data_IF_969146030462
#
_entry.id   IF_969146030462
#
_cell.length_a   1.000
_cell.length_b   1.000
_cell.length_c   1.000
_cell.angle_alpha   90.00
_cell.angle_beta   90.00
_cell.angle_gamma   90.00
#
_symmetry.space_group_name_H-M   'P 1'
#
loop_
_entity.id
_entity.type
_entity.pdbx_description
1 polymer ?
#
# COMPACT_ATOMS: atom_id res chain seq x y z
N UNK A 1 -26.18 -6.39 -6.33
CA UNK A 1 -26.87 -6.99 -5.06
C UNK A 1 -26.19 -8.78 -5.80
N UNK A 2 -26.03 -8.94 -7.12
CA UNK A 2 -25.90 -10.44 -7.14
C UNK A 2 -24.59 -11.13 -7.53
N UNK A 3 -23.55 -10.17 -7.09
CA UNK A 3 -22.14 -10.44 -7.40
C UNK A 3 -21.86 -11.04 -5.68
N UNK A 4 -20.87 -12.43 -5.82
CA UNK A 4 -20.72 -13.19 -4.62
C UNK A 4 -19.79 -12.15 -3.88
N UNK A 5 -18.97 -11.54 -4.23
CA UNK A 5 -18.33 -10.61 -4.12
C UNK A 5 -19.10 -9.53 -3.20
N UNK A 6 -20.44 -8.82 -3.56
CA UNK A 6 -20.80 -7.70 -3.34
C UNK A 6 -21.32 -8.29 -1.89
N UNK A 7 -21.96 -9.84 -1.59
CA UNK A 7 -22.21 -10.36 -0.76
C UNK A 7 -21.52 -10.38 0.79
N UNK A 8 -20.66 -11.12 -0.28
CA UNK A 8 -19.01 -10.66 0.93
C UNK A 8 -18.60 -9.63 1.76
N UNK A 9 -18.65 -8.41 0.98
CA UNK A 9 -18.32 -7.04 1.50
C UNK A 9 -19.44 -6.67 2.01
N UNK A 10 -20.83 -6.98 1.80
CA UNK A 10 -21.74 -6.44 2.91
C UNK A 10 -21.86 -7.23 4.31
N UNK A 11 -21.26 -8.37 4.54
CA UNK A 11 -20.94 -9.14 5.45
C UNK A 11 -19.61 -8.82 5.99
N UNK A 12 -19.14 -8.54 5.74
CA UNK A 12 -17.91 -7.68 6.34
C UNK A 12 -17.96 -6.69 7.38
N UNK A 13 -18.39 -5.37 6.20
CA UNK A 13 -19.17 -4.16 6.77
C UNK A 13 -20.11 -4.23 8.00
N UNK A 14 -21.03 -5.03 7.88
CA UNK A 14 -22.39 -5.55 8.98
C UNK A 14 -21.18 -5.91 10.29
N UNK A 15 -20.30 -6.90 9.70
CA UNK A 15 -19.42 -7.61 11.07
C UNK A 15 -18.09 -6.03 11.92
N UNK A 16 -18.21 -5.64 10.81
CA UNK A 16 -16.86 -4.35 11.16
C UNK A 16 -18.20 -3.02 12.15
N UNK A 17 -18.64 -2.60 11.90
CA UNK A 17 -20.14 -1.89 12.26
C UNK A 17 -21.38 -2.15 12.40
N UNK A 18 -21.10 -3.14 13.99
CA UNK A 18 -22.98 -3.94 13.75
C UNK A 18 -23.78 -3.02 14.14
N UNK A 19 -23.55 -1.67 14.73
CA UNK A 19 -24.28 -0.80 15.05
C UNK A 19 -24.90 0.10 13.82
N UNK A 20 -24.41 0.24 12.61
CA UNK A 20 -24.75 1.20 11.34
C UNK A 20 -26.52 0.04 10.66
N UNK A 21 -27.19 0.50 10.56
CA UNK A 21 -28.29 0.42 9.95
C UNK A 21 -27.79 -0.06 8.37
N UNK A 22 -28.32 -0.96 7.96
CA UNK A 22 -28.67 -1.54 6.97
C UNK A 22 -28.28 -0.86 5.51
N UNK A 23 -29.02 0.37 5.53
CA UNK A 23 -29.10 1.32 4.64
C UNK A 23 -27.71 1.91 4.56
N UNK A 24 -26.92 2.22 5.93
CA UNK A 24 -25.60 2.56 5.53
C UNK A 24 -24.63 1.92 5.07
N UNK A 25 -24.98 0.89 5.72
CA UNK A 25 -23.97 -0.33 5.06
C UNK A 25 -24.08 -0.80 3.70
N UNK A 26 -24.80 -0.64 2.90
CA UNK A 26 -25.24 -0.35 1.27
C UNK A 26 -24.67 0.93 0.95
N UNK A 27 -24.83 2.01 0.84
CA UNK A 27 -24.41 3.08 0.78
C UNK A 27 -22.23 3.11 0.73
N UNK A 28 -22.41 2.72 1.93
CA UNK A 28 -20.69 2.57 1.81
C UNK A 28 -20.15 1.24 0.92
N UNK A 29 -21.02 0.40 0.76
CA UNK A 29 -20.80 -0.66 -0.25
C UNK A 29 -20.80 -0.67 -1.91
N UNK A 30 -21.58 0.94 -1.90
CA UNK A 30 -21.81 1.26 -3.08
C UNK A 30 -20.49 2.30 -3.70
N UNK A 31 -19.72 3.29 -2.35
CA UNK A 31 -18.92 3.91 -2.47
C UNK A 31 -17.39 3.04 -2.37
N UNK A 32 -17.12 1.75 -1.77
CA UNK A 32 -16.32 0.84 -2.62
C UNK A 32 -16.27 0.31 -3.82
N UNK A 33 -17.24 0.17 -4.34
CA UNK A 33 -17.59 -0.09 -5.90
C UNK A 33 -17.34 0.85 -6.90
N UNK A 34 -17.73 2.32 -6.07
CA UNK A 34 -17.36 3.26 -7.24
C UNK A 34 -15.80 3.48 -7.12
N UNK A 35 -15.35 3.32 -6.14
CA UNK A 35 -13.81 3.57 -6.22
C UNK A 35 -12.82 2.42 -7.07
N UNK A 36 -13.23 1.28 -6.81
CA UNK A 36 -12.92 -0.20 -7.43
C UNK A 36 -13.15 0.51 -9.04
N UNK A 37 -14.00 0.82 -9.61
CA UNK A 37 -14.17 1.20 -10.81
C UNK A 37 -13.55 2.32 -11.44
N UNK A 38 -13.14 3.24 -10.64
CA UNK A 38 -12.29 4.66 -10.73
C UNK A 38 -10.78 3.70 -10.77
N UNK A 39 -10.56 3.30 -9.68
CA UNK A 39 -9.05 2.59 -9.23
C UNK A 39 -8.93 1.98 -11.24
N UNK A 40 -9.99 1.04 -11.07
CA UNK A 40 -9.24 0.62 -12.75
C UNK A 40 -9.19 1.22 -13.87
N UNK A 41 -9.98 2.21 -13.92
CA UNK A 41 -10.02 3.35 -14.71
C UNK A 41 -8.62 4.55 -15.18
N UNK A 42 -7.80 4.67 -13.49
CA UNK A 42 -7.08 5.42 -13.40
C UNK A 42 -5.75 4.52 -13.78
N UNK A 43 -5.87 3.31 -13.55
CA UNK A 43 -4.92 2.48 -13.55
C UNK A 43 -4.09 2.27 -15.51
N UNK A 44 -4.96 2.46 -15.97
CA UNK A 44 -4.90 2.68 -17.44
C UNK A 44 -3.91 4.03 -17.29
N UNK A 45 -3.63 5.04 -16.92
CA UNK A 45 -3.13 6.52 -16.86
C UNK A 45 -2.35 6.46 -15.84
N UNK A 46 -1.64 5.80 -15.44
CA UNK A 46 -0.92 5.78 -14.05
C UNK A 46 0.55 6.70 -14.42
N UNK A 47 0.96 6.30 -15.27
CA UNK A 47 2.17 7.57 -16.25
C UNK A 47 1.63 8.57 -15.96
N UNK A 48 0.27 9.00 -16.22
CA UNK A 48 -0.27 10.54 -16.41
C UNK A 48 -0.24 10.95 -15.03
N UNK A 49 -0.57 10.70 -13.83
CA UNK A 49 -0.27 11.35 -12.38
C UNK A 49 0.47 12.10 -12.11
N UNK A 50 0.54 13.32 -11.72
CA UNK A 50 1.41 14.39 -11.35
C UNK A 50 1.50 14.34 -9.94
N UNK A 51 2.91 14.25 -9.23
CA UNK A 51 3.48 14.80 -7.81
C UNK A 51 3.65 16.03 -7.84
N UNK A 52 3.20 16.14 -6.56
CA UNK A 52 4.02 17.69 -6.40
C UNK A 52 5.61 17.69 -6.64
N UNK A 53 5.94 18.19 -6.95
CA UNK A 53 7.58 18.41 -7.14
C UNK A 53 8.18 19.87 -6.02
N UNK A 54 8.71 19.35 -5.20
CA UNK A 54 9.09 20.89 -4.34
C UNK A 54 10.04 21.71 -4.89
N UNK A 55 10.86 21.33 -6.24
CA UNK A 55 11.56 22.42 -7.41
C UNK A 55 10.77 22.85 -8.28
N UNK A 56 9.78 22.32 -8.66
CA UNK A 56 8.93 22.96 -9.60
C UNK A 56 7.72 22.40 -9.49
N UNK A 57 7.34 23.61 -8.92
CA UNK A 57 5.80 23.74 -8.35
C UNK A 57 4.73 24.29 -9.42
N UNK A 58 3.97 22.95 -9.44
CA UNK A 58 2.98 23.02 -10.25
C UNK A 58 1.69 22.41 -10.29
N UNK A 59 0.63 22.18 -10.92
CA UNK A 59 -0.21 21.50 -10.82
C UNK A 59 -0.49 20.05 -10.91
N UNK A 60 -0.73 19.48 -9.20
CA UNK A 60 -0.57 18.07 -9.05
C UNK A 60 -1.66 17.32 -8.99
N UNK A 61 -1.91 16.27 -9.00
CA UNK A 61 -2.76 15.10 -8.70
C UNK A 61 -2.64 14.48 -7.82
N UNK A 62 -1.52 14.49 -6.96
CA UNK A 62 -1.06 13.75 -5.80
C UNK A 62 -0.50 14.94 -5.00
N UNK A 63 -1.41 15.60 -4.05
CA UNK A 63 -1.02 16.57 -3.55
C UNK A 63 -0.73 16.25 -1.65
N UNK A 64 0.18 17.10 -0.80
CA UNK A 64 0.86 16.18 0.56
C UNK A 64 1.11 17.45 0.69
N UNK A 65 1.34 17.38 2.45
CA UNK A 65 1.91 18.66 3.36
C UNK A 65 3.05 18.44 3.44
N UNK A 66 3.88 19.96 3.82
CA UNK A 66 5.39 19.96 3.87
C UNK A 66 6.25 18.95 4.58
N UNK A 67 5.18 18.26 5.45
CA UNK A 67 5.70 17.42 6.09
C UNK A 67 6.27 16.30 5.26
N UNK A 68 5.35 15.67 4.67
CA UNK A 68 5.40 14.40 3.52
C UNK A 68 7.02 15.02 2.91
N UNK A 69 7.88 15.74 2.85
CA UNK A 69 9.13 15.89 1.76
C UNK A 69 10.14 16.09 2.88
N UNK A 70 9.80 16.19 4.09
CA UNK A 70 10.75 15.80 5.21
C UNK A 70 10.71 14.49 5.60
N UNK A 71 9.75 13.83 5.59
CA UNK A 71 9.66 12.45 5.80
C UNK A 71 10.74 11.87 5.19
N UNK A 72 9.95 12.26 3.46
CA UNK A 72 10.75 11.34 2.35
C UNK A 72 12.33 11.71 2.81
N UNK A 73 12.85 13.07 2.51
CA UNK A 73 13.68 12.93 2.69
C UNK A 73 14.31 12.04 3.89
N UNK A 74 13.56 11.88 5.17
CA UNK A 74 14.19 11.13 6.11
C UNK A 74 14.89 9.48 5.53
N UNK A 75 13.59 9.09 4.96
CA UNK A 75 13.53 8.20 4.13
C UNK A 75 15.18 8.00 2.67
N UNK A 76 14.96 8.66 2.06
CA UNK A 76 16.22 8.98 1.33
C UNK A 76 17.86 9.22 1.81
N UNK A 77 17.80 9.96 3.14
CA UNK A 77 19.12 10.35 3.69
C UNK A 77 19.48 8.79 4.87
N UNK A 78 18.31 8.15 5.35
CA UNK A 78 18.64 7.22 6.16
C UNK A 78 19.55 6.71 6.20
N UNK A 79 20.28 5.73 7.18
CA UNK A 79 21.10 4.84 6.79
C UNK A 79 20.94 3.69 7.05
N UNK A 80 19.66 3.54 7.18
CA UNK A 80 19.04 2.00 7.31
C UNK A 80 17.76 2.02 6.09
N UNK A 81 17.37 0.77 5.45
CA UNK A 81 16.46 0.49 4.81
C UNK A 81 14.88 0.32 5.64
N UNK A 82 14.37 0.65 4.41
CA UNK A 82 12.93 0.91 5.16
C UNK A 82 11.86 -0.12 4.61
N UNK A 83 11.30 -0.71 5.38
CA UNK A 83 10.15 -1.18 4.89
C UNK A 83 8.97 -0.37 5.28
N UNK A 84 7.95 -0.25 3.78
CA UNK A 84 6.78 0.79 3.83
C UNK A 84 5.14 -0.03 3.68
N UNK A 85 4.80 0.23 4.33
CA UNK A 85 3.02 -1.10 4.09
C UNK A 85 2.11 -0.07 3.81
N UNK A 86 1.17 -0.54 3.01
CA UNK A 86 -0.04 0.25 2.59
C UNK A 86 -1.34 -0.51 2.66
N UNK A 87 -2.00 -0.10 2.75
CA UNK A 87 -3.48 -0.95 2.22
C UNK A 87 -4.39 -0.61 1.33
N UNK A 88 -5.10 -1.44 0.45
CA UNK A 88 -6.11 -0.71 -0.53
C UNK A 88 -7.18 0.32 -0.60
N UNK A 89 -6.65 1.30 -0.01
CA UNK A 89 -7.35 2.84 0.05
C UNK A 89 -7.07 3.77 -1.01
N UNK A 90 -7.98 4.21 -1.35
CA UNK A 90 -8.10 5.05 -2.63
C UNK A 90 -7.29 4.75 -4.22
N UNK A 91 -6.57 4.90 -4.06
CA UNK A 91 -6.01 4.57 -5.44
C UNK A 91 -4.47 3.98 -4.87
N UNK A 92 -4.60 2.96 -4.19
CA UNK A 92 -3.07 1.86 -3.93
C UNK A 92 -2.11 1.79 -4.90
N UNK A 93 -2.32 2.07 -6.03
CA UNK A 93 -0.99 2.21 -7.46
C UNK A 93 0.04 3.71 -6.55
N UNK A 94 -1.20 4.76 -6.39
CA UNK A 94 -0.05 5.95 -6.32
C UNK A 94 1.18 6.18 -4.81
N UNK A 95 1.10 5.27 -3.88
CA UNK A 95 1.92 5.37 -2.94
C UNK A 95 3.60 5.06 -3.68
N UNK A 96 3.19 4.08 -4.68
CA UNK A 96 4.32 3.60 -5.54
C UNK A 96 5.13 4.21 -6.33
N UNK A 97 4.10 5.08 -7.08
CA UNK A 97 4.71 5.80 -8.58
C UNK A 97 5.02 6.88 -7.49
N UNK A 98 4.47 7.68 -7.15
CA UNK A 98 4.78 9.01 -6.10
C UNK A 98 6.39 8.76 -5.36
N UNK A 99 6.44 7.34 -4.78
CA UNK A 99 7.87 7.61 -4.53
C UNK A 99 8.85 6.93 -5.03
N UNK A 100 8.57 6.45 -6.72
CA UNK A 100 9.53 6.58 -7.82
C UNK A 100 9.99 7.52 -8.17
N UNK A 101 8.53 8.36 -8.25
CA UNK A 101 8.87 9.80 -8.84
C UNK A 101 9.79 10.90 -7.95
N UNK A 102 9.82 10.58 -7.02
CA UNK A 102 10.76 11.35 -5.60
C UNK A 102 12.38 10.14 -5.28
N UNK A 103 12.18 9.74 -6.16
CA UNK A 103 13.62 9.03 -6.11
C UNK A 103 14.08 7.82 -5.47
N UNK A 104 12.59 7.63 -4.51
CA UNK A 104 13.31 6.53 -3.53
C UNK A 104 12.95 4.99 -4.34
N UNK A 105 14.15 4.72 -4.67
CA UNK A 105 14.20 3.03 -4.82
C UNK A 105 14.04 2.42 -4.10
N UNK A 106 12.50 1.58 -4.61
CA UNK A 106 12.22 0.32 -3.44
C UNK A 106 11.10 -1.04 -4.79
N UNK A 107 11.64 -2.00 -3.56
CA UNK A 107 10.75 -3.25 -4.18
C UNK A 107 9.89 -3.16 -3.79
N UNK A 108 8.70 -3.33 -4.68
CA UNK A 108 7.10 -3.49 -4.39
C UNK A 108 6.89 -4.88 -4.78
N UNK A 109 6.62 -5.55 -3.22
CA UNK A 109 5.65 -6.57 -3.51
C UNK A 109 4.34 -6.50 -4.37
N UNK A 110 3.81 -7.50 -5.36
CA UNK A 110 2.68 -7.36 -5.72
C UNK A 110 1.87 -9.01 -6.13
N UNK A 111 0.79 -9.04 -6.12
CA UNK A 111 0.75 -10.21 -6.35
C UNK A 111 -0.11 -10.33 -8.31
N UNK A 112 0.75 -11.32 -9.01
CA UNK A 112 0.60 -11.47 -10.47
C UNK A 112 -1.17 -11.74 -10.72
N UNK A 113 -1.59 -11.24 -11.52
CA UNK A 113 -3.00 -10.83 -11.70
C UNK A 113 -3.13 -12.51 -12.04
N UNK A 114 -4.56 -13.16 -12.09
CA UNK A 114 -4.97 -14.49 -12.23
C UNK A 114 -5.53 -14.37 -13.92
N UNK A 115 -5.99 -13.33 -14.47
CA UNK A 115 -6.29 -13.25 -15.98
C UNK A 115 -4.91 -12.85 -16.49
N UNK A 116 -4.50 -14.02 -17.34
CA UNK A 116 -2.85 -14.01 -17.87
C UNK A 116 -3.01 -12.94 -19.46
N UNK A 117 -4.14 -12.87 -19.33
CA UNK A 117 -4.10 -12.25 -21.05
C UNK A 117 -4.25 -10.43 -20.69
N UNK A 118 -4.27 -9.97 -19.19
CA UNK A 118 -4.14 -8.46 -18.96
C UNK A 118 -2.75 -8.38 -17.88
N UNK A 119 -1.88 -9.84 -17.31
CA UNK A 119 -0.96 -9.74 -16.63
C UNK A 119 0.48 -9.02 -17.10
N UNK A 120 0.38 -9.31 -18.54
CA UNK A 120 1.80 -8.43 -19.00
C UNK A 120 1.08 -7.23 -19.06
N UNK A 121 -0.05 -6.50 -19.33
CA UNK A 121 -0.30 -5.33 -19.92
C UNK A 121 -0.15 -4.04 -18.53
N UNK A 122 -0.95 -4.87 -17.00
CA UNK A 122 -0.03 -4.43 -15.70
C UNK A 122 1.07 -4.87 -15.22
N UNK A 123 1.63 -5.71 -16.02
CA UNK A 123 2.83 -5.44 -15.34
C UNK A 123 3.75 -4.46 -15.89
N UNK A 124 3.89 -4.24 -17.28
CA UNK A 124 4.43 -3.37 -18.00
C UNK A 124 3.95 -1.65 -17.71
N UNK A 125 2.73 -1.33 -17.12
CA UNK A 125 2.26 -0.63 -16.90
C UNK A 125 2.95 -0.07 -15.35
N UNK A 126 2.96 -0.95 -14.53
CA UNK A 126 3.80 -0.96 -13.09
C UNK A 126 4.90 -0.78 -13.26
N UNK A 127 5.90 -1.62 -14.34
CA UNK A 127 7.63 -1.87 -14.27
C UNK A 127 7.70 -0.09 -15.00
N UNK A 128 6.78 0.74 -15.72
CA UNK A 128 6.97 1.69 -16.45
C UNK A 128 7.17 3.33 -14.97
N UNK A 129 7.08 2.98 -13.95
CA UNK A 129 6.35 3.48 -12.82
C UNK A 129 6.24 3.32 -11.40
N UNK A 130 7.28 2.13 -10.92
CA UNK A 130 6.73 2.13 -9.38
C UNK A 130 8.24 1.31 -8.86
N UNK A 131 8.86 1.54 -9.92
CA UNK A 131 10.41 0.93 -9.45
C UNK A 131 10.58 -0.76 -9.60
N UNK A 132 10.77 -1.80 -8.63
CA UNK A 132 11.69 -2.92 -8.76
C UNK A 132 10.50 -3.80 -8.69
N UNK A 133 9.49 -4.44 -9.19
CA UNK A 133 8.52 -5.42 -8.99
C UNK A 133 9.06 -6.55 -8.71
N UNK A 134 8.67 -6.92 -7.54
CA UNK A 134 8.59 -8.36 -6.76
C UNK A 134 7.56 -9.17 -6.93
N UNK A 135 7.00 -10.41 -7.98
CA UNK A 135 6.31 -10.84 -7.76
C UNK A 135 5.84 -11.83 -5.98
N UNK A 136 4.55 -12.22 -5.79
CA UNK A 136 4.17 -12.75 -4.52
C UNK A 136 4.65 -14.30 -4.77
N UNK A 137 5.40 -14.86 -4.47
CA UNK A 137 5.96 -16.49 -4.16
C UNK A 137 6.60 -17.00 -2.73
N UNK A 138 7.23 -18.39 -3.02
CA UNK A 138 7.99 -18.79 -2.35
C UNK A 138 9.60 -17.76 -2.21
N UNK A 139 10.13 -17.46 -3.25
CA UNK A 139 11.28 -16.54 -3.24
C UNK A 139 10.94 -15.17 -2.74
N UNK A 140 9.51 -14.57 -2.98
CA UNK A 140 9.82 -13.26 -2.67
C UNK A 140 10.35 -12.55 -0.81
N UNK A 141 10.11 -13.48 -0.16
CA UNK A 141 10.71 -12.89 0.91
C UNK A 141 12.08 -12.66 1.28
N UNK A 142 12.77 -13.86 0.17
CA UNK A 142 14.36 -13.58 0.25
C UNK A 142 14.71 -12.31 -0.43
N UNK A 143 14.15 -12.29 -1.66
CA UNK A 143 14.26 -11.31 -2.68
C UNK A 143 14.24 -10.00 -1.97
N UNK A 144 12.90 -9.44 -1.18
CA UNK A 144 12.84 -8.46 -0.70
C UNK A 144 13.87 -8.08 0.85
N UNK A 145 14.37 -8.94 1.63
CA UNK A 145 15.20 -9.18 2.23
C UNK A 145 16.77 -8.53 2.32
N UNK A 146 16.85 -9.27 1.09
CA UNK A 146 18.26 -8.75 -0.13
C UNK A 146 18.41 -7.62 -0.27
N UNK A 147 16.89 -7.24 -0.81
CA UNK A 147 17.13 -5.92 -1.27
C UNK A 147 16.82 -4.62 -0.04
N UNK A 148 16.83 -4.98 1.29
CA UNK A 148 17.22 -4.24 2.21
C UNK A 148 18.15 -4.88 3.05
N UNK A 149 19.02 -5.57 2.91
CA UNK A 149 19.90 -5.83 3.16
C UNK A 149 21.11 -4.76 2.52
N UNK A 150 20.87 -4.82 0.96
CA UNK A 150 21.72 -3.76 -0.07
C UNK A 150 21.45 -2.24 0.31
N UNK A 151 20.83 -1.75 1.43
CA UNK A 151 20.32 -0.82 1.75
C UNK A 151 18.89 0.18 0.82
N UNK A 152 18.43 -0.79 -0.09
CA UNK A 152 17.23 -0.53 -0.36
C UNK A 152 16.38 -0.79 0.48
N UNK A 153 15.00 0.06 -0.04
CA UNK A 153 13.67 -0.05 0.38
C UNK A 153 12.60 -1.34 -0.68
N UNK A 154 12.02 -1.33 0.94
CA UNK A 154 10.59 -2.41 0.41
C UNK A 154 9.19 -1.50 0.87
N UNK A 155 8.77 -2.56 -0.64
CA UNK A 155 7.17 -1.33 -0.22
C UNK A 155 6.23 -2.80 -0.65
N UNK A 156 5.03 -2.90 0.21
CA UNK A 156 3.64 -3.55 0.21
C UNK A 156 2.36 -3.37 0.70
N UNK A 157 1.39 -4.23 0.33
CA UNK A 157 0.08 -4.11 0.78
C UNK A 157 -0.36 -4.98 1.64
N UNK A 158 -0.83 -5.13 3.04
CA UNK A 158 -0.84 -5.68 3.99
C UNK A 158 -2.00 -6.34 4.55
N UNK A 159 -3.15 -5.60 3.82
CA UNK A 159 -4.46 -5.88 4.06
C UNK A 159 -5.23 -7.02 3.87
N UNK A 160 -5.08 -7.48 3.17
CA UNK A 160 -5.38 -8.61 2.36
C UNK A 160 -5.45 -10.28 3.27
N UNK A 161 -6.20 -10.78 3.57
CA UNK A 161 -6.39 -12.64 4.61
C UNK A 161 -5.11 -13.01 4.15
N UNK A 162 -4.18 -13.85 4.45
CA UNK A 162 -3.28 -14.96 4.60
C UNK A 162 -3.50 -16.04 5.12
N UNK A 163 -4.19 -16.93 4.01
CA UNK A 163 -4.04 -18.53 5.05
C UNK A 163 -3.42 -18.77 6.25
N UNK A 164 -2.33 -19.06 5.94
CA UNK A 164 -0.89 -19.22 6.61
C UNK A 164 -0.39 -18.07 7.25
N UNK A 165 -1.50 -17.16 7.55
CA UNK A 165 -0.95 -15.82 8.53
C UNK A 165 -1.32 -15.87 9.51
N UNK A 166 -0.39 -15.20 10.58
CA UNK A 166 -0.75 -14.76 12.16
C UNK A 166 -2.34 -14.45 12.46
N UNK A 167 -2.68 -14.97 13.64
CA UNK A 167 -4.03 -14.65 14.26
C UNK A 167 -3.93 -12.71 14.90
N UNK A 168 -4.37 -11.95 14.23
CA UNK A 168 -4.64 -10.30 14.55
C UNK A 168 -6.36 -10.39 14.84
N UNK A 169 -6.41 -9.67 16.06
CA UNK A 169 -7.57 -8.65 15.95
C UNK A 169 -7.69 -7.67 15.03
N UNK A 170 -8.55 -7.67 14.02
CA UNK A 170 -9.94 -6.41 13.40
C UNK A 170 -10.81 -6.37 13.57
N UNK A 171 -11.03 -5.27 13.93
CA UNK A 171 -12.50 -4.71 14.20
C UNK A 171 -12.89 -5.75 15.40
N UNK A 172 -12.36 -5.75 15.99
CA UNK A 172 -12.69 -7.06 17.42
C UNK A 172 -13.40 -7.87 16.73
N UNK A 173 -12.70 -8.47 15.66
CA UNK A 173 -12.47 -10.17 14.91
C UNK A 173 -11.35 -10.58 15.35
N UNK A 174 -11.25 -11.56 14.97
CA UNK A 174 -10.20 -12.76 15.16
C UNK A 174 -9.74 -13.12 13.24
N UNK A 175 -9.09 -12.59 12.54
CA UNK A 175 -8.37 -12.31 11.23
C UNK A 175 -6.60 -13.27 11.29
N UNK A 176 -6.39 -13.30 9.91
CA UNK A 176 -5.38 -13.72 9.59
C UNK A 176 -4.56 -12.82 8.91
N UNK A 177 -3.36 -11.80 9.18
CA UNK A 177 -2.33 -11.35 8.61
C UNK A 177 -1.30 -12.04 8.08
N UNK A 178 -1.12 -11.12 7.08
CA UNK A 178 0.62 -11.73 6.40
C UNK A 178 1.63 -11.25 7.26
N UNK A 179 2.20 -11.72 8.35
CA UNK A 179 3.49 -11.35 9.02
C UNK A 179 4.69 -10.91 8.64
N UNK A 180 4.65 -10.89 6.95
CA UNK A 180 6.14 -10.38 6.31
C UNK A 180 6.87 -9.43 6.28
N UNK A 181 6.25 -8.53 6.73
CA UNK A 181 6.64 -7.43 6.90
C UNK A 181 7.73 -7.36 8.67
N UNK A 182 6.68 -8.05 9.30
CA UNK A 182 7.38 -7.87 10.50
C UNK A 182 8.41 -8.75 10.72
N UNK A 183 8.37 -10.36 9.71
CA UNK A 183 9.51 -11.28 9.81
C UNK A 183 10.70 -10.23 8.77
N UNK A 184 10.45 -8.92 8.06
CA UNK A 184 11.65 -8.54 7.22
C UNK A 184 12.30 -7.59 8.41
N UNK A 185 11.64 -6.93 9.24
CA UNK A 185 11.95 -6.19 10.35
C UNK A 185 13.09 -7.13 11.41
N UNK A 186 12.33 -7.93 11.61
CA UNK A 186 13.07 -8.75 12.75
C UNK A 186 14.54 -9.41 11.80
N UNK A 187 14.37 -9.67 10.72
CA UNK A 187 15.84 -10.26 10.24
C UNK A 187 16.66 -8.99 9.97
N UNK A 188 16.00 -7.83 9.46
CA UNK A 188 17.25 -6.96 8.74
C UNK A 188 17.29 -5.73 9.57
N UNK A 189 16.66 -5.33 10.92
CA UNK A 189 16.58 -4.07 11.09
C UNK A 189 16.27 -3.29 10.71
N UNK A 190 15.44 -3.50 9.48
CA UNK A 190 14.57 -2.17 8.94
C UNK A 190 13.35 -1.27 9.60
N UNK A 191 13.63 0.11 9.24
CA UNK A 191 12.69 0.60 9.85
C UNK A 191 11.10 0.40 9.26
N UNK A 192 9.85 0.33 9.94
CA UNK A 192 8.83 0.15 9.17
C UNK A 192 7.96 1.54 9.39
N UNK A 193 7.54 2.07 8.31
CA UNK A 193 6.84 3.23 7.76
C UNK A 193 5.32 2.99 7.07
N UNK A 194 4.10 3.90 7.38
CA UNK A 194 3.00 3.14 6.91
C UNK A 194 3.01 4.50 5.82
N UNK A 195 2.50 4.29 4.64
CA UNK A 195 2.10 5.26 3.34
C UNK A 195 0.68 5.00 3.35
N UNK A 196 -0.57 6.08 3.26
CA UNK A 196 -1.57 6.06 2.03
C UNK A 196 -2.02 7.23 1.13
N UNK A 197 -2.96 6.87 0.43
CA UNK A 197 -3.31 8.44 -0.43
C UNK A 197 -4.94 8.00 0.08
N UNK A 198 -5.31 9.83 0.41
CA UNK A 198 -6.91 9.70 0.40
C UNK A 198 -7.69 10.54 -1.00
N UNK A 199 -8.62 10.37 -1.32
CA UNK A 199 -9.15 10.64 -2.74
C UNK A 199 -9.74 11.46 -1.97
N UNK A 200 -9.55 12.83 -2.52
CA UNK A 200 -10.18 14.21 -2.19
C UNK A 200 -11.75 14.55 -2.54
N UNK A 201 -12.73 15.45 -2.04
CA UNK A 201 -13.86 15.20 -2.59
C UNK A 201 -14.35 15.53 -4.30
N UNK A 202 -13.61 16.20 -4.83
CA UNK A 202 -13.40 16.44 -5.96
C UNK A 202 -13.40 15.50 -6.76
N UNK A 203 -13.08 14.14 -6.33
CA UNK A 203 -12.92 12.80 -7.08
C UNK A 203 -11.71 12.30 -7.64
N UNK A 204 -10.93 13.75 -8.25
CA UNK A 204 -9.93 13.15 -9.15
C UNK A 204 -8.34 13.79 -8.41
N UNK A 205 -8.08 14.42 -7.27
CA UNK A 205 -6.95 14.77 -6.59
C UNK A 205 -6.79 13.60 -5.10
N UNK A 206 -5.87 13.68 -4.83
CA UNK A 206 -5.43 13.00 -4.06
C UNK A 206 -4.39 13.32 -2.83
N UNK A 207 -4.68 13.03 -1.87
CA UNK A 207 -3.67 13.53 -0.63
C UNK A 207 -3.03 12.16 -0.11
N UNK A 208 -1.60 12.33 0.02
CA UNK A 208 -0.92 11.50 0.11
C UNK A 208 -0.15 11.58 1.82
N UNK A 209 0.09 10.77 2.34
CA UNK A 209 0.93 11.01 3.77
C UNK A 209 1.88 9.56 4.33
N UNK A 210 3.04 9.83 4.58
CA UNK A 210 3.86 8.52 5.21
C UNK A 210 3.77 8.61 6.41
N UNK A 211 4.03 7.61 7.49
CA UNK A 211 4.06 7.79 8.91
C UNK A 211 5.29 8.11 9.03
N UNK A 212 5.54 8.39 10.85
CA UNK A 212 6.95 8.32 11.33
C UNK A 212 7.31 7.17 11.13
N UNK A 213 8.24 6.48 11.49
CA UNK A 213 8.89 5.21 11.57
C UNK A 213 8.17 4.57 13.36
N UNK A 214 7.73 3.45 12.59
CA UNK A 214 6.71 2.88 13.99
C UNK A 214 7.70 3.06 15.47
N UNK A 215 7.07 2.59 15.91
CA UNK A 215 7.74 2.31 17.53
C UNK A 215 8.08 0.50 17.51
N UNK A 216 8.57 -0.05 17.20
CA UNK A 216 8.55 -1.45 17.65
C UNK A 216 9.31 -2.23 18.80
N UNK A 217 8.44 -3.00 19.47
CA UNK A 217 9.20 -3.54 20.59
C UNK A 217 10.49 -4.27 19.83
N UNK A 218 11.29 -3.69 21.35
CA UNK A 218 12.11 -5.05 21.19
C UNK A 218 12.95 -5.63 22.74
N UNK A 219 13.65 -6.58 22.63
CA UNK A 219 14.31 -7.46 23.32
C UNK A 219 15.21 -7.00 24.23
N UNK A 220 15.69 -7.61 25.01
CA UNK A 220 16.55 -6.94 25.88
C UNK A 220 18.16 -6.67 25.38
N UNK A 221 18.14 -7.49 23.94
CA UNK A 221 19.27 -7.16 23.09
C UNK A 221 19.25 -6.10 22.07
N UNK A 222 18.02 -5.66 21.87
CA UNK A 222 17.44 -4.58 21.33
C UNK A 222 17.20 -4.89 20.16
N UNK A 223 16.98 -6.21 19.83
CA UNK A 223 16.67 -6.76 18.59
C UNK A 223 14.95 -6.88 18.75
N UNK A 224 14.33 -6.45 17.25
CA UNK A 224 12.84 -6.17 16.88
C UNK A 224 11.93 -7.90 17.00
#
# INVERSE_FOLDING_TARGET
>A
PWLPKHRVGRANLAAAFPDKPAAEIEQILGGVWDNLGRVAAEFAHLDRFRTVDPEAPGPADIVCDPILFERIEGILRAPQPTAVFAAHLANWELPALAAARLGVEASVLYRPPSLHAVADAVLRIRAGCMGTLVASGFDAPLRLASALQRGGHVSMLVDQHEFRGVDVTFFGRTCKANPLIAQLARHTGCAIRGIRTVRLPDGNHFWGDVTEPLDLPRDAQGQV
#
